data_IF_234552843492
#
_entry.id   IF_234552843492
#
_cell.length_a   1.000
_cell.length_b   1.000
_cell.length_c   1.000
_cell.angle_alpha   90.00
_cell.angle_beta   90.00
_cell.angle_gamma   90.00
#
_symmetry.space_group_name_H-M   'P 1'
#
loop_
_entity.id
_entity.type
_entity.pdbx_description
1 polymer ?
#
# COMPACT_ATOMS: atom_id res chain seq x y z
N UNK A 1 24.49 -10.59 -18.35
CA UNK A 1 24.10 -9.14 -18.16
C UNK A 1 22.67 -8.78 -17.49
N UNK A 2 22.89 -8.56 -15.71
CA UNK A 2 21.53 -8.91 -15.47
C UNK A 2 20.94 -7.42 -14.97
N UNK A 3 19.45 -7.88 -15.51
CA UNK A 3 18.63 -6.63 -15.74
C UNK A 3 17.80 -6.75 -14.23
N UNK A 4 18.08 -6.03 -13.62
CA UNK A 4 17.23 -5.55 -12.14
C UNK A 4 16.65 -4.43 -12.38
N UNK A 5 15.07 -5.51 -12.79
CA UNK A 5 14.26 -4.57 -13.45
C UNK A 5 13.50 -4.17 -11.55
N UNK A 6 12.88 -2.87 -11.57
CA UNK A 6 12.54 -2.70 -10.59
C UNK A 6 11.68 -3.71 -9.06
N UNK A 7 10.90 -4.36 -9.74
CA UNK A 7 10.47 -5.99 -9.25
C UNK A 7 11.72 -6.23 -8.13
N UNK A 8 12.32 -6.42 -8.37
CA UNK A 8 13.61 -7.37 -7.23
C UNK A 8 14.03 -6.05 -6.10
N UNK A 9 14.22 -4.92 -6.54
CA UNK A 9 14.68 -4.21 -5.23
C UNK A 9 13.51 -4.18 -4.15
N UNK A 10 12.74 -3.39 -5.21
CA UNK A 10 11.22 -3.38 -4.50
C UNK A 10 10.73 -4.61 -3.24
N UNK A 11 10.88 -5.92 -3.93
CA UNK A 11 10.83 -6.97 -3.24
C UNK A 11 11.63 -7.02 -2.16
N UNK A 12 12.87 -6.90 -2.25
CA UNK A 12 14.30 -7.11 -1.06
C UNK A 12 13.99 -6.30 0.26
N UNK A 13 13.46 -4.66 -0.31
CA UNK A 13 12.50 -3.61 0.34
C UNK A 13 11.18 -4.07 0.91
N UNK A 14 10.73 -5.16 0.64
CA UNK A 14 9.56 -5.17 1.30
C UNK A 14 9.64 -6.30 2.03
N UNK A 15 10.69 -7.35 1.79
CA UNK A 15 11.00 -8.84 2.71
C UNK A 15 11.79 -8.00 3.92
N UNK A 16 12.79 -7.19 4.18
CA UNK A 16 13.23 -6.88 5.00
C UNK A 16 12.30 -5.76 5.90
N UNK A 17 11.78 -5.30 5.68
CA UNK A 17 10.55 -4.11 5.91
C UNK A 17 9.25 -5.38 6.87
N UNK A 18 9.04 -6.21 6.49
CA UNK A 18 8.17 -7.55 6.97
C UNK A 18 8.81 -8.09 8.18
N UNK A 19 10.35 -8.37 7.95
CA UNK A 19 10.97 -8.67 8.67
C UNK A 19 11.60 -7.92 9.84
N UNK A 20 11.02 -6.62 9.88
CA UNK A 20 11.27 -5.94 11.04
C UNK A 20 10.77 -5.26 11.35
N UNK A 21 9.23 -5.89 11.00
CA UNK A 21 7.88 -6.10 11.88
C UNK A 21 7.29 -3.94 12.02
N UNK A 22 7.66 -3.76 10.64
CA UNK A 22 7.47 -2.40 9.96
C UNK A 22 6.21 -2.53 8.97
N UNK A 23 5.91 -3.06 7.78
CA UNK A 23 5.21 -3.16 7.25
C UNK A 23 3.64 -4.08 7.97
N UNK A 24 2.64 -3.36 7.89
CA UNK A 24 0.66 -3.42 8.64
C UNK A 24 0.07 -3.87 7.53
N UNK A 25 0.27 -3.59 6.28
CA UNK A 25 0.09 -3.99 5.48
C UNK A 25 0.49 -4.65 4.14
N UNK A 26 0.30 -6.23 4.08
CA UNK A 26 0.60 -6.84 2.85
C UNK A 26 0.15 -6.44 0.86
N UNK A 27 0.79 -6.32 0.32
CA UNK A 27 -0.32 -5.62 -1.00
C UNK A 27 -0.18 -7.17 -2.26
N UNK A 28 -0.89 -6.96 -2.47
CA UNK A 28 -1.10 -8.17 -3.73
C UNK A 28 -0.50 -7.94 -4.91
N UNK A 29 0.20 -9.19 -5.56
CA UNK A 29 0.88 -9.53 -6.65
C UNK A 29 0.10 -8.43 -7.70
N UNK A 30 -0.91 -7.99 -8.03
CA UNK A 30 -2.38 -7.35 -9.14
C UNK A 30 -2.22 -6.00 -8.65
N UNK A 31 -2.26 -5.86 -6.96
CA UNK A 31 -2.77 -4.37 -6.86
C UNK A 31 -1.37 -3.57 -6.76
N UNK A 32 0.10 -4.30 -6.62
CA UNK A 32 1.67 -3.83 -6.76
C UNK A 32 1.88 -3.96 -8.18
N UNK A 33 1.45 -5.00 -9.36
CA UNK A 33 1.64 -4.25 -10.77
C UNK A 33 1.07 -3.24 -11.32
N UNK A 34 -0.35 -3.04 -10.57
CA UNK A 34 -0.95 -1.86 -11.14
C UNK A 34 -0.50 -0.32 -10.57
N UNK A 35 0.13 -0.59 -9.19
CA UNK A 35 0.83 0.71 -8.40
C UNK A 35 2.07 0.75 -9.52
N UNK A 36 3.29 -0.15 -9.76
CA UNK A 36 3.93 0.58 -10.70
C UNK A 36 3.38 0.88 -12.09
N UNK A 37 2.28 0.42 -12.61
CA UNK A 37 1.95 1.13 -13.79
C UNK A 37 1.65 2.47 -14.10
N UNK A 38 0.72 2.83 -13.02
CA UNK A 38 0.26 3.89 -12.71
C UNK A 38 0.60 5.32 -11.52
N UNK A 39 1.50 5.19 -10.82
CA UNK A 39 2.67 6.00 -9.86
C UNK A 39 4.16 5.57 -10.54
N UNK A 40 5.03 7.11 -10.01
CA UNK A 40 6.08 7.49 -10.22
C UNK A 40 6.69 6.77 -8.96
N UNK A 41 8.13 6.70 -8.57
CA UNK A 41 8.90 6.00 -8.11
C UNK A 41 8.50 6.96 -6.72
N UNK A 42 8.42 8.09 -6.35
CA UNK A 42 8.02 8.82 -5.50
C UNK A 42 7.01 8.71 -4.99
N UNK A 43 5.84 8.36 -5.63
CA UNK A 43 4.63 7.98 -4.46
C UNK A 43 4.65 6.32 -4.49
N UNK A 44 5.15 5.63 -5.40
CA UNK A 44 5.17 4.37 -4.55
C UNK A 44 6.41 4.29 -3.23
N UNK A 45 7.32 5.07 -3.69
CA UNK A 45 8.18 5.43 -1.98
C UNK A 45 7.01 6.24 -1.03
N UNK A 46 6.27 6.57 -1.25
CA UNK A 46 5.29 7.28 0.10
C UNK A 46 4.58 6.17 0.43
N UNK A 47 3.98 5.71 -0.77
CA UNK A 47 2.81 4.16 -0.45
C UNK A 47 3.73 3.43 0.84
N UNK A 48 4.89 2.80 0.20
CA UNK A 48 5.47 2.04 1.26
C UNK A 48 5.59 2.79 2.82
N UNK A 49 6.13 4.12 2.80
CA UNK A 49 6.10 4.65 3.74
C UNK A 49 4.84 4.80 4.71
N UNK A 50 3.56 4.53 3.87
CA UNK A 50 2.37 5.17 4.66
C UNK A 50 1.68 3.50 5.43
N UNK A 51 2.11 2.59 4.55
CA UNK A 51 1.85 1.46 5.06
C UNK A 51 2.50 0.68 5.68
N UNK A 52 4.04 1.32 5.92
CA UNK A 52 4.75 1.12 7.01
C UNK A 52 4.32 2.05 8.50
N UNK A 53 3.19 2.86 8.56
CA UNK A 53 3.04 3.19 9.45
C UNK A 53 1.66 2.84 10.15
N UNK A 54 1.84 2.42 11.65
CA UNK A 54 0.66 2.01 12.50
C UNK A 54 -0.45 3.09 11.82
N UNK A 55 -1.99 2.32 12.35
CA UNK A 55 -3.17 3.91 12.39
C UNK A 55 -2.82 4.55 13.52
N UNK A 56 -2.76 5.90 13.43
CA UNK A 56 -3.11 6.96 13.99
C UNK A 56 -4.07 7.70 13.73
N UNK A 57 -4.76 8.09 14.39
CA UNK A 57 -5.89 9.16 14.09
C UNK A 57 -5.54 10.10 12.91
N UNK A 58 -6.31 9.82 12.01
CA UNK A 58 -7.05 10.68 10.95
C UNK A 58 -5.68 12.05 10.35
N UNK A 59 -5.08 11.21 9.29
CA UNK A 59 -3.76 12.26 8.69
C UNK A 59 -3.08 11.86 7.67
N UNK A 60 -4.44 12.14 6.29
CA UNK A 60 -2.89 11.90 5.24
C UNK A 60 -2.23 10.92 4.57
N UNK A 61 -1.27 10.28 5.82
CA UNK A 61 -0.48 9.08 4.83
C UNK A 61 -0.40 8.26 6.26
N UNK A 62 -1.32 7.15 5.76
CA UNK A 62 -0.92 5.87 6.79
C UNK A 62 -2.25 4.91 6.49
N UNK A 63 -2.79 3.59 7.18
CA UNK A 63 -3.59 2.79 7.31
C UNK A 63 -4.69 3.48 8.24
N UNK A 64 -6.12 3.81 7.20
CA UNK A 64 -7.25 4.05 7.87
C UNK A 64 -8.03 3.51 7.74
N UNK A 65 -9.20 2.91 9.13
CA UNK A 65 -9.70 1.98 8.94
C UNK A 65 -11.01 2.40 8.70
N UNK A 66 -12.39 2.20 7.54
CA UNK A 66 -13.35 2.89 7.08
C UNK A 66 -14.14 2.43 8.02
N UNK A 67 -15.41 3.48 8.27
CA UNK A 67 -16.46 3.35 9.04
C UNK A 67 -17.78 2.91 7.99
N UNK A 68 -18.84 2.21 8.87
CA UNK A 68 -19.44 1.63 7.98
C UNK A 68 -19.54 0.23 6.74
N UNK A 69 -20.45 0.47 5.97
CA UNK A 69 -20.37 -1.06 4.41
C UNK A 69 -18.90 -0.86 4.24
N UNK A 70 -17.97 -0.26 4.23
CA UNK A 70 -16.12 0.40 3.92
C UNK A 70 -16.08 0.90 2.14
N UNK A 71 -15.28 0.38 1.69
CA UNK A 71 -15.33 0.95 0.03
C UNK A 71 -15.48 -0.63 -0.62
N UNK A 72 -16.04 -0.53 -1.55
CA UNK A 72 -16.15 -2.00 -2.21
C UNK A 72 -15.98 -3.03 -1.44
N UNK A 73 -16.70 -3.24 -0.18
CA UNK A 73 -16.56 -4.38 0.79
C UNK A 73 -15.46 -4.47 1.38
N UNK A 74 -13.86 -3.45 1.32
CA UNK A 74 -13.22 -3.34 1.67
C UNK A 74 -12.75 -2.48 3.14
N UNK A 75 -12.55 -2.83 4.37
CA UNK A 75 -12.78 -2.03 5.59
C UNK A 75 -11.56 -1.30 5.74
N UNK A 76 -10.32 -1.52 5.18
CA UNK A 76 -9.03 -0.36 5.56
C UNK A 76 -8.74 0.09 3.84
N UNK A 77 -8.13 1.61 4.00
CA UNK A 77 -7.53 2.31 2.83
C UNK A 77 -6.57 3.08 3.33
N UNK A 78 -5.12 2.52 2.55
CA UNK A 78 -4.06 3.57 2.57
C UNK A 78 -4.36 4.80 1.07
N UNK A 79 -4.25 5.97 1.86
CA UNK A 79 -4.63 7.00 1.01
C UNK A 79 -3.13 8.01 0.93
N UNK A 80 -2.52 8.35 -0.48
CA UNK A 80 -1.45 8.82 -0.39
C UNK A 80 -1.88 10.14 -1.71
N UNK A 81 -1.46 11.35 -1.78
CA UNK A 81 -1.22 12.12 -2.78
C UNK A 81 0.12 12.39 -3.37
N UNK A 82 -0.26 12.19 -4.63
CA UNK A 82 1.33 12.61 -5.61
C UNK A 82 0.77 13.48 -6.62
N UNK A 83 1.69 13.64 -6.97
CA UNK A 83 2.26 14.80 -8.36
C UNK A 83 0.95 14.44 -9.98
N UNK A 84 1.36 13.40 -9.94
CA UNK A 84 -0.33 12.85 -11.02
C UNK A 84 -1.80 12.81 -10.49
N UNK A 85 -1.65 13.01 -8.79
CA UNK A 85 -3.23 13.01 -8.38
C UNK A 85 -3.61 12.37 -6.66
N UNK A 86 -4.64 11.49 -6.94
CA UNK A 86 -4.56 10.97 -5.41
C UNK A 86 -4.84 9.55 -5.42
N UNK A 87 -4.21 8.59 -4.85
CA UNK A 87 -4.27 7.67 -5.15
C UNK A 87 -4.63 6.58 -3.69
N UNK A 88 -5.04 5.56 -3.69
CA UNK A 88 -5.52 4.78 -2.65
C UNK A 88 -5.23 3.53 -2.59
N UNK A 89 -5.19 2.41 -1.48
CA UNK A 89 -4.68 0.93 -1.41
C UNK A 89 -5.99 0.99 -0.37
N UNK A 90 -6.80 -0.41 -1.15
CA UNK A 90 -7.71 -0.75 -0.25
C UNK A 90 -7.81 -2.61 -0.06
N UNK A 91 -7.77 -2.91 1.52
CA UNK A 91 -7.86 -4.38 1.72
C UNK A 91 -8.83 -4.26 2.78
N UNK A 92 -8.24 -5.70 3.57
CA UNK A 92 -8.94 -6.54 4.36
C UNK A 92 -8.15 -7.10 5.60
N UNK A 93 -8.47 -6.80 6.85
CA UNK A 93 -7.86 -7.98 7.95
C UNK A 93 -7.55 -9.55 7.65
N UNK A 94 -6.53 -9.61 7.37
CA UNK A 94 -6.62 -11.75 7.30
C UNK A 94 -6.66 -12.11 8.38
N UNK A 95 -6.81 -13.61 8.91
CA UNK A 95 -7.30 -14.37 10.13
C UNK A 95 -6.04 -14.13 11.13
N UNK A 96 -4.40 -13.91 10.62
CA UNK A 96 -3.20 -13.55 11.26
C UNK A 96 -3.34 -12.28 11.82
N UNK A 97 -4.38 -11.54 11.66
CA UNK A 97 -4.21 -9.98 11.87
C UNK A 97 -3.08 -8.93 11.12
N UNK A 98 -3.24 -9.27 10.23
CA UNK A 98 -2.23 -8.57 8.88
C UNK A 98 -3.49 -7.93 8.11
N UNK A 99 -3.36 -6.63 7.47
CA UNK A 99 -4.06 -6.16 6.16
C UNK A 99 -4.04 -6.32 5.14
N UNK A 100 -4.42 -7.07 4.11
CA UNK A 100 -4.14 -7.41 2.47
C UNK A 100 -4.77 -6.41 1.79
N UNK A 101 -4.14 -5.33 1.50
CA UNK A 101 -4.07 -4.57 0.15
C UNK A 101 -4.51 -5.33 -1.01
N UNK A 102 -5.71 -5.69 -1.67
CA UNK A 102 -5.86 -6.19 -2.79
C UNK A 102 -6.04 -5.02 -3.83
N UNK A 103 -6.64 -3.92 -3.83
CA UNK A 103 -7.29 -3.00 -4.66
C UNK A 103 -6.35 -2.14 -4.77
N UNK A 104 -5.69 -1.13 -5.91
CA UNK A 104 -5.37 -0.25 -5.94
C UNK A 104 -5.90 0.90 -7.09
N UNK A 105 -6.24 1.82 -6.83
CA UNK A 105 -7.15 2.75 -7.92
C UNK A 105 -6.64 4.02 -7.59
N UNK A 106 -6.57 5.19 -8.87
CA UNK A 106 -6.35 6.43 -9.14
C UNK A 106 -7.89 6.90 -8.29
N UNK A 107 -7.87 8.22 -7.44
CA UNK A 107 -9.42 8.61 -6.90
C UNK A 107 -9.49 10.04 -7.72
N UNK A 108 -8.31 10.61 -7.66
CA UNK A 108 -8.78 12.17 -7.67
C UNK A 108 -7.14 12.03 -9.12
#
# INVERSE_FOLDING_TARGET
MISFTLSDKANQLRQAAIRKNLIYIMISKKALKQMDKEVDEAVAKKFLKSIAKYPGKQGANGIKKLSGNGIKGFMYEVKVKGAGGTYRLLGNKTKSGEILGEVFEKTH
#
